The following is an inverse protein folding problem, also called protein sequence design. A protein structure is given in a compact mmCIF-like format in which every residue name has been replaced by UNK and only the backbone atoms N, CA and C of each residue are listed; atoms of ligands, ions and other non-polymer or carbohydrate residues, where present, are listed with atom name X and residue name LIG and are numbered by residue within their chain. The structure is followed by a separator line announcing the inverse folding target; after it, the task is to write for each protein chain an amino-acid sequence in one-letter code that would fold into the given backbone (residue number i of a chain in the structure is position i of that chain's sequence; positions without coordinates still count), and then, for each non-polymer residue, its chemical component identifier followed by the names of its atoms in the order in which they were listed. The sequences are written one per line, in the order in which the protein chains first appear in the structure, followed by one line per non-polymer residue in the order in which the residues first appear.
data_IF_479486582745
#
_entry.id   IF_479486582745
#
_cell.length_a   1.000
_cell.length_b   1.000
_cell.length_c   1.000
_cell.angle_alpha   90.00
_cell.angle_beta   90.00
_cell.angle_gamma   90.00
#
_symmetry.space_group_name_H-M   'P 1'
#
loop_
_entity.id
_entity.type
_entity.pdbx_description
1 polymer ?
#
# COMPACT_ATOMS: atom_id res chain seq x y z
N UNK A 1 19.92 -61.62 48.79
CA UNK A 1 20.89 -60.47 49.40
C UNK A 1 20.67 -59.54 48.32
N UNK A 2 20.46 -58.62 49.67
CA UNK A 2 19.70 -57.17 49.25
C UNK A 2 21.03 -56.48 49.03
N UNK A 3 20.95 -56.01 47.28
CA UNK A 3 21.86 -55.29 46.50
C UNK A 3 21.97 -54.14 47.64
N UNK A 4 23.32 -53.61 48.60
CA UNK A 4 24.08 -52.39 49.19
C UNK A 4 24.36 -51.56 48.00
N UNK A 5 24.38 -51.80 46.87
CA UNK A 5 25.47 -51.08 45.77
C UNK A 5 23.86 -50.49 45.16
N UNK A 6 23.36 -50.56 45.37
CA UNK A 6 21.55 -49.71 44.38
C UNK A 6 21.72 -48.41 45.03
N UNK A 7 21.24 -48.71 46.76
CA UNK A 7 20.91 -47.35 46.74
C UNK A 7 21.90 -46.30 46.55
N UNK A 8 22.61 -46.25 46.94
CA UNK A 8 23.94 -45.36 46.88
C UNK A 8 23.86 -44.69 45.06
N UNK A 9 23.38 -45.56 44.36
CA UNK A 9 23.60 -45.02 42.74
C UNK A 9 21.71 -44.29 42.60
N UNK A 10 20.89 -44.86 43.26
CA UNK A 10 19.42 -44.14 43.43
C UNK A 10 19.77 -42.88 44.18
N UNK A 11 20.34 -42.55 45.55
CA UNK A 11 20.22 -41.17 45.95
C UNK A 11 21.51 -40.30 45.18
N UNK A 12 21.98 -40.46 44.55
CA UNK A 12 23.17 -40.01 43.67
C UNK A 12 22.56 -39.51 42.41
N UNK A 13 21.68 -40.30 41.54
CA UNK A 13 20.65 -40.29 40.41
C UNK A 13 19.78 -39.01 40.98
N UNK A 14 19.09 -38.95 42.18
CA UNK A 14 18.08 -38.43 42.49
C UNK A 14 18.66 -36.99 42.94
N UNK A 15 19.93 -36.82 43.38
CA UNK A 15 20.58 -35.61 43.91
C UNK A 15 20.89 -34.08 42.44
N UNK A 16 21.19 -35.13 41.46
CA UNK A 16 21.99 -34.69 40.27
C UNK A 16 20.83 -34.59 39.77
N UNK A 17 19.50 -34.81 39.94
CA UNK A 17 18.17 -34.77 39.48
C UNK A 17 17.46 -32.90 40.24
N UNK A 18 17.68 -32.90 41.31
CA UNK A 18 17.24 -32.05 41.95
C UNK A 18 18.49 -30.95 41.88
N UNK A 19 19.72 -30.92 41.76
CA UNK A 19 20.92 -29.82 41.45
C UNK A 19 20.39 -29.57 39.87
N UNK A 20 19.93 -30.20 39.06
CA UNK A 20 19.46 -29.50 37.52
C UNK A 20 18.15 -29.25 38.07
N UNK A 21 17.13 -29.18 38.54
CA UNK A 21 16.27 -28.63 38.94
C UNK A 21 16.34 -26.74 39.45
N UNK A 22 17.38 -26.88 40.42
CA UNK A 22 18.30 -25.72 40.90
C UNK A 22 18.86 -24.76 39.60
N UNK A 23 19.32 -25.34 38.83
CA UNK A 23 19.90 -24.36 38.05
C UNK A 23 19.08 -24.12 36.71
N UNK A 24 18.26 -25.01 36.74
CA UNK A 24 16.99 -24.76 35.62
C UNK A 24 16.17 -23.40 36.13
N UNK A 25 16.33 -23.73 37.72
CA UNK A 25 14.87 -22.30 38.09
C UNK A 25 16.22 -21.11 38.06
N UNK A 26 17.16 -21.33 38.25
CA UNK A 26 18.26 -19.84 38.32
C UNK A 26 18.64 -19.51 36.90
N UNK A 27 18.66 -20.26 36.06
CA UNK A 27 18.75 -19.83 34.66
C UNK A 27 17.68 -18.98 33.74
N UNK A 28 16.25 -19.49 34.39
CA UNK A 28 14.85 -18.67 33.99
C UNK A 28 14.39 -17.65 34.97
N UNK A 29 15.13 -17.64 36.12
CA UNK A 29 15.30 -16.42 36.86
C UNK A 29 16.36 -15.24 36.03
N UNK A 30 17.37 -15.51 35.73
CA UNK A 30 18.36 -14.68 34.99
C UNK A 30 17.57 -14.15 33.65
N UNK A 31 17.11 -15.24 32.72
CA UNK A 31 16.27 -14.39 31.35
C UNK A 31 15.08 -14.01 32.10
N UNK A 32 14.51 -14.35 32.82
CA UNK A 32 13.21 -13.40 33.40
C UNK A 32 13.74 -11.65 33.50
N UNK A 33 14.77 -11.50 34.40
CA UNK A 33 15.35 -10.41 34.49
C UNK A 33 15.76 -9.53 33.49
N UNK A 34 16.54 -10.49 32.76
CA UNK A 34 17.07 -9.59 31.65
C UNK A 34 16.16 -9.09 30.31
N UNK A 35 14.36 -9.94 30.21
CA UNK A 35 13.41 -9.68 29.85
C UNK A 35 12.83 -8.50 29.99
N UNK A 36 12.90 -8.32 31.69
CA UNK A 36 12.28 -6.99 32.16
C UNK A 36 12.71 -6.17 31.84
N UNK A 37 14.21 -6.13 31.87
CA UNK A 37 15.52 -4.57 31.82
C UNK A 37 14.99 -4.62 30.11
N UNK A 38 15.45 -5.24 29.06
CA UNK A 38 15.03 -5.19 28.14
C UNK A 38 13.75 -4.68 27.16
N UNK A 39 12.85 -5.17 27.89
CA UNK A 39 10.94 -4.29 28.22
C UNK A 39 11.53 -3.03 28.32
N UNK A 40 12.00 -3.03 29.58
CA UNK A 40 11.64 -1.30 30.03
C UNK A 40 12.72 -0.73 29.19
N UNK A 41 14.07 -1.04 28.93
CA UNK A 41 14.32 -0.15 27.96
C UNK A 41 13.80 0.30 26.49
N UNK A 42 13.03 -1.00 25.90
CA UNK A 42 11.79 -0.64 24.43
C UNK A 42 11.01 0.07 25.15
N UNK A 43 10.49 0.41 26.48
CA UNK A 43 8.99 1.02 26.55
C UNK A 43 9.56 2.69 26.56
N UNK A 44 11.01 2.75 27.03
CA UNK A 44 11.60 4.28 26.93
C UNK A 44 12.19 4.58 25.80
N UNK A 45 12.48 3.86 24.85
CA UNK A 45 12.67 4.07 23.88
C UNK A 45 11.47 4.65 22.56
N UNK A 46 10.25 3.81 22.50
CA UNK A 46 9.19 3.99 22.35
C UNK A 46 8.67 5.89 22.58
N UNK A 47 8.71 5.99 24.02
CA UNK A 47 8.11 7.14 24.78
C UNK A 47 9.46 8.12 23.94
N UNK A 48 10.56 7.88 23.81
CA UNK A 48 11.57 8.91 23.36
C UNK A 48 11.29 9.16 21.93
N UNK A 49 10.41 8.18 21.28
CA UNK A 49 10.32 8.10 20.04
C UNK A 49 8.31 9.12 19.87
N UNK A 50 7.86 9.09 20.96
CA UNK A 50 6.44 9.85 20.97
C UNK A 50 6.84 11.61 20.82
N UNK A 51 7.99 11.21 22.48
CA UNK A 51 7.97 12.79 22.41
C UNK A 51 9.19 13.53 21.94
N UNK A 52 9.70 13.20 21.00
CA UNK A 52 10.24 13.38 19.57
C UNK A 52 9.05 13.45 18.79
N UNK A 53 8.06 14.08 19.06
CA UNK A 53 7.62 14.38 18.00
C UNK A 53 7.98 14.55 16.53
N UNK A 54 7.17 13.78 15.60
CA UNK A 54 7.52 13.92 14.14
C UNK A 54 6.69 15.26 13.70
N UNK A 55 7.20 16.46 14.25
CA UNK A 55 6.55 17.37 14.68
C UNK A 55 6.45 18.58 13.32
N UNK A 56 7.20 17.73 11.79
CA UNK A 56 7.18 17.94 11.31
C UNK A 56 6.05 17.24 9.97
N UNK A 57 5.60 18.31 9.07
CA UNK A 57 4.37 17.43 8.27
C UNK A 57 4.83 16.50 7.45
N UNK A 58 4.93 15.29 7.15
CA UNK A 58 5.63 14.54 6.00
C UNK A 58 5.38 14.60 4.52
N UNK A 59 6.05 15.24 3.25
CA UNK A 59 5.74 15.23 2.17
C UNK A 59 5.94 13.87 1.58
N UNK A 60 4.55 13.27 1.19
CA UNK A 60 4.49 12.14 0.24
C UNK A 60 4.46 12.72 -0.68
N UNK A 61 5.07 12.50 -2.49
CA UNK A 61 4.60 12.30 -3.29
C UNK A 61 3.68 11.24 -4.18
N UNK A 62 2.36 11.52 -4.36
CA UNK A 62 1.14 11.12 -4.79
C UNK A 62 1.33 10.65 -6.10
N UNK A 63 1.10 9.47 -7.07
CA UNK A 63 1.45 9.73 -8.21
C UNK A 63 0.37 9.54 -8.65
N UNK A 64 -0.70 10.25 -9.72
CA UNK A 64 -2.21 10.22 -10.24
C UNK A 64 -1.52 10.08 -12.01
N UNK A 65 -2.15 8.62 -12.36
CA UNK A 65 -2.19 7.95 -13.45
C UNK A 65 -3.81 8.17 -13.64
N UNK A 66 -4.00 8.80 -14.36
CA UNK A 66 -5.65 8.96 -15.10
C UNK A 66 -5.98 9.48 -16.30
N UNK A 67 -6.23 8.49 -17.09
CA UNK A 67 -6.92 8.65 -18.10
C UNK A 67 -8.75 9.59 -18.30
N UNK A 68 -8.33 10.29 -19.14
CA UNK A 68 -9.67 11.07 -19.41
C UNK A 68 -10.29 10.99 -20.83
N UNK A 69 -11.50 11.04 -21.06
CA UNK A 69 -12.12 10.58 -22.42
C UNK A 69 -12.68 11.96 -22.74
N UNK A 70 -12.33 12.00 -23.34
CA UNK A 70 -13.29 13.70 -24.29
C UNK A 70 -13.77 13.34 -25.56
N UNK A 71 -15.12 13.28 -25.56
CA UNK A 71 -15.76 13.14 -27.07
C UNK A 71 -15.81 14.02 -27.75
N UNK A 72 -15.69 14.22 -28.95
CA UNK A 72 -15.48 15.20 -29.80
C UNK A 72 -16.79 14.80 -30.94
N UNK A 73 -17.35 15.54 -30.92
CA UNK A 73 -18.95 15.73 -31.79
C UNK A 73 -18.55 17.04 -32.85
N UNK A 74 -18.11 16.87 -33.75
CA UNK A 74 -18.46 17.81 -35.09
C UNK A 74 -18.88 17.60 -36.51
N UNK A 75 -19.49 18.61 -36.74
CA UNK A 75 -20.86 18.17 -38.03
C UNK A 75 -19.59 18.86 -39.14
N UNK A 76 -18.69 19.14 -40.19
CA UNK A 76 -18.32 19.54 -41.46
C UNK A 76 -19.53 19.74 -42.71
N UNK A 77 -19.98 20.94 -42.77
CA UNK A 77 -20.82 20.78 -43.87
C UNK A 77 -20.17 20.62 -44.91
N UNK A 78 -20.05 20.04 -46.46
CA UNK A 78 -19.85 19.87 -47.55
C UNK A 78 -20.69 20.36 -48.66
N UNK A 79 -20.65 21.54 -48.91
CA UNK A 79 -21.16 21.88 -50.71
C UNK A 79 -19.93 22.41 -51.55
N UNK A 80 -20.72 21.08 -53.08
CA UNK A 80 -19.81 20.59 -53.87
C UNK A 80 -20.93 20.83 -54.92
N UNK A 81 -20.58 20.90 -56.11
CA UNK A 81 -20.84 20.29 -57.36
C UNK A 81 -20.53 19.80 -58.26
N UNK A 82 -21.57 18.75 -58.52
CA UNK A 82 -20.67 17.64 -59.97
C UNK A 82 -21.58 17.64 -60.93
N UNK A 83 -20.84 17.85 -61.55
CA UNK A 83 -20.79 17.99 -63.88
C UNK A 83 -20.85 16.20 -63.91
N UNK A 84 -22.38 16.03 -64.26
CA UNK A 84 -22.46 14.67 -64.67
C UNK A 84 -23.10 15.13 -66.29
N UNK A 85 -22.29 14.41 -67.14
CA UNK A 85 -22.21 14.07 -68.68
C UNK A 85 -23.40 12.94 -68.94
N UNK A 86 -24.47 13.37 -69.71
CA UNK A 86 -25.36 12.68 -70.24
C UNK A 86 -25.31 12.69 -72.16
N UNK A 87 -26.05 11.70 -72.12
CA UNK A 87 -25.89 11.86 -73.39
C UNK A 87 -27.58 11.15 -74.45
N UNK A 88 -28.20 12.11 -75.32
CA UNK A 88 -29.06 12.46 -75.70
C UNK A 88 -29.24 11.25 -76.57
N UNK A 89 -29.91 10.20 -76.39
CA UNK A 89 -30.04 9.03 -76.97
C UNK A 89 -30.76 8.94 -79.09
N UNK A 90 -30.98 9.90 -78.61
CA UNK A 90 -32.05 10.43 -80.22
C UNK A 90 -31.55 11.17 -81.19
N UNK A 91 -30.55 12.18 -80.20
CA UNK A 91 -29.62 13.35 -80.95
C UNK A 91 -28.08 13.17 -81.02
N UNK A 92 -27.64 12.40 -80.29
CA UNK A 92 -26.01 12.00 -80.00
C UNK A 92 -25.53 12.96 -79.50
N UNK A 93 -26.18 14.19 -78.69
CA UNK A 93 -25.60 15.36 -77.81
C UNK A 93 -25.25 15.11 -76.73
N UNK A 94 -24.11 15.33 -76.11
CA UNK A 94 -23.70 15.20 -75.06
C UNK A 94 -24.09 16.70 -73.99
N UNK A 95 -25.02 16.72 -73.23
CA UNK A 95 -25.48 17.73 -72.06
C UNK A 95 -24.88 17.27 -70.87
N UNK A 96 -24.47 18.22 -70.17
CA UNK A 96 -23.68 18.50 -68.70
C UNK A 96 -24.68 18.97 -67.90
N UNK A 97 -25.12 18.45 -67.16
CA UNK A 97 -26.16 18.75 -65.61
C UNK A 97 -25.13 18.99 -64.35
N UNK A 98 -25.71 19.80 -63.83
CA UNK A 98 -25.13 20.42 -62.85
C UNK A 98 -25.56 19.85 -61.47
N UNK A 99 -25.18 19.08 -60.57
CA UNK A 99 -25.87 18.64 -59.59
C UNK A 99 -25.33 19.36 -58.50
N UNK A 100 -25.98 20.14 -57.26
CA UNK A 100 -25.61 20.06 -56.33
C UNK A 100 -25.41 19.48 -54.94
N UNK A 101 -24.82 18.80 -54.59
CA UNK A 101 -24.24 18.29 -53.58
C UNK A 101 -24.55 18.86 -51.96
N UNK A 102 -25.24 18.93 -51.03
CA UNK A 102 -25.33 19.35 -49.70
C UNK A 102 -25.33 18.37 -48.93
N UNK A 103 -24.53 18.33 -47.88
CA UNK A 103 -24.44 16.89 -47.06
C UNK A 103 -23.15 17.43 -45.53
N UNK A 104 -23.64 16.42 -44.71
CA UNK A 104 -23.16 16.85 -43.23
C UNK A 104 -22.57 15.83 -42.87
N UNK A 105 -20.82 15.92 -43.07
CA UNK A 105 -20.58 14.60 -42.21
C UNK A 105 -19.99 14.71 -40.93
N UNK A 106 -21.05 14.04 -39.84
CA UNK A 106 -20.73 13.93 -38.84
C UNK A 106 -19.53 13.16 -38.12
N UNK A 107 -18.40 13.72 -37.25
CA UNK A 107 -17.44 12.97 -36.72
C UNK A 107 -17.44 12.69 -35.40
N UNK A 108 -17.69 11.93 -34.87
CA UNK A 108 -17.44 11.08 -33.82
C UNK A 108 -16.40 10.48 -32.64
N UNK A 109 -15.16 10.84 -32.60
CA UNK A 109 -14.04 10.86 -31.93
C UNK A 109 -14.19 10.34 -30.70
N UNK A 110 -14.04 9.45 -29.51
CA UNK A 110 -12.92 9.82 -28.41
C UNK A 110 -11.18 9.88 -28.51
N UNK A 111 -10.96 11.20 -27.65
CA UNK A 111 -9.42 11.48 -27.60
C UNK A 111 -9.10 10.97 -26.24
N UNK A 112 -8.55 9.85 -25.97
CA UNK A 112 -8.02 9.39 -24.31
C UNK A 112 -6.86 10.39 -24.01
N UNK A 113 -6.92 11.02 -22.95
CA UNK A 113 -5.52 12.45 -22.71
C UNK A 113 -5.26 11.47 -21.25
N UNK A 114 -3.55 11.24 -21.51
CA UNK A 114 -3.54 10.67 -20.02
C UNK A 114 -2.80 11.47 -19.07
N UNK A 115 -3.70 11.94 -17.76
CA UNK A 115 -2.52 12.58 -17.40
C UNK A 115 -1.89 12.11 -15.82
N UNK A 116 -0.51 12.64 -15.96
CA UNK A 116 0.10 12.32 -15.08
C UNK A 116 0.57 13.27 -14.55
N UNK A 117 0.25 13.43 -13.14
CA UNK A 117 1.12 14.20 -12.50
C UNK A 117 1.55 13.47 -10.98
N UNK A 118 2.31 14.46 -10.72
CA UNK A 118 3.12 14.10 -8.84
C UNK A 118 2.53 15.54 -7.80
N UNK A 119 1.35 14.28 -6.95
CA UNK A 119 0.89 15.83 -5.81
C UNK A 119 1.64 15.66 -4.96
N UNK A 120 2.32 16.77 -3.86
CA UNK A 120 2.94 16.50 -2.91
C UNK A 120 1.43 16.93 -2.14
N UNK A 121 1.58 16.29 -1.35
CA UNK A 121 0.31 15.53 0.20
C UNK A 121 1.46 16.29 1.25
N UNK A 122 0.84 16.91 1.76
CA UNK A 122 1.47 17.29 3.40
C UNK A 122 0.30 16.15 4.30
N UNK A 123 0.80 15.32 4.66
CA UNK A 123 0.32 14.65 5.72
C UNK A 123 0.96 15.00 7.01
N UNK A 124 -0.14 15.24 8.12
CA UNK A 124 0.42 15.44 9.30
C UNK A 124 0.44 14.09 10.16
N UNK A 125 1.12 14.27 11.27
CA UNK A 125 1.73 13.04 12.07
C UNK A 125 0.60 12.80 13.34
N UNK A 126 0.03 13.96 13.35
CA UNK A 126 -1.60 13.57 13.95
C UNK A 126 -2.79 12.94 13.49
N UNK A 127 -2.75 12.65 12.07
CA UNK A 127 -3.65 12.58 10.91
C UNK A 127 -2.89 10.85 10.83
N UNK A 128 -1.86 10.26 10.89
CA UNK A 128 -1.24 8.82 11.03
C UNK A 128 -1.77 8.13 12.08
N UNK A 129 -2.61 6.79 12.14
CA UNK A 129 -2.94 5.86 13.22
C UNK A 129 -1.36 5.85 13.68
N UNK A 130 -0.23 5.66 13.52
CA UNK A 130 1.01 5.88 14.39
C UNK A 130 0.91 5.70 16.09
N UNK A 131 0.56 7.17 16.02
CA UNK A 131 0.23 7.30 17.81
C UNK A 131 -0.66 6.48 18.69
N UNK A 132 -1.37 6.07 17.98
CA UNK A 132 -1.95 4.94 18.91
C UNK A 132 -1.36 3.45 18.65
N UNK A 133 -0.82 3.21 17.77
CA UNK A 133 0.43 2.07 17.57
C UNK A 133 1.48 2.51 18.72
N UNK A 134 2.11 3.22 18.98
CA UNK A 134 3.09 3.21 20.06
C UNK A 134 2.46 3.31 20.94
N UNK A 135 1.45 3.59 21.41
CA UNK A 135 0.45 3.85 22.90
C UNK A 135 0.33 2.13 23.31
N UNK A 136 -0.28 1.66 22.47
CA UNK A 136 -0.09 0.07 22.81
C UNK A 136 0.94 -0.89 22.94
N UNK A 137 1.76 -0.44 22.08
CA UNK A 137 3.24 -0.92 22.39
C UNK A 137 3.94 -0.93 23.56
N UNK A 138 4.10 0.40 24.34
CA UNK A 138 4.45 0.79 25.52
C UNK A 138 3.47 0.33 26.27
N UNK A 139 2.69 0.40 26.71
CA UNK A 139 1.30 -0.17 27.29
C UNK A 139 1.65 -1.87 27.41
N UNK A 140 1.59 -3.01 26.10
CA UNK A 140 2.22 -3.90 26.06
C UNK A 140 3.98 -4.00 26.69
N UNK A 141 4.95 -3.56 26.08
CA UNK A 141 5.94 -3.84 27.33
C UNK A 141 6.18 -3.02 28.37
N UNK A 142 5.63 -2.54 28.99
CA UNK A 142 5.24 -1.74 30.45
C UNK A 142 4.22 -3.20 31.21
N UNK A 143 3.49 -3.72 30.87
CA UNK A 143 3.07 -4.81 31.04
C UNK A 143 3.74 -6.21 31.01
N UNK A 144 4.17 -6.22 30.21
CA UNK A 144 5.29 -7.45 29.94
C UNK A 144 6.51 -7.17 31.26
N UNK A 145 6.68 -6.20 31.00
CA UNK A 145 8.05 -6.10 32.19
C UNK A 145 7.77 -5.84 33.26
N UNK A 146 6.60 -5.57 33.79
CA UNK A 146 5.68 -5.94 35.26
C UNK A 146 5.28 -7.31 35.69
N UNK A 147 4.76 -7.52 34.26
CA UNK A 147 4.49 -9.85 34.56
C UNK A 147 5.79 -10.38 34.96
N UNK A 148 6.82 -9.89 34.57
CA UNK A 148 8.00 -10.71 34.63
C UNK A 148 8.50 -10.31 36.19
#
# INVERSE_FOLDING_TARGET
MKNKLLYPIVLGTLLLLSIANIVLFVLLLQVKNQVADGAGQAASAVEQMQAQSLTGPFTVQIAIDKTFDIPIKVSIPVKTTVTVPIVIPVTGEQVSITVPIDTVVPIDTTVHVPVKTSLPVNIKMSDLPIGGILQNLHDWLSKLASSL
#
